data_IF_677203917224
#
_entry.id   IF_677203917224
#
_cell.length_a   1.000
_cell.length_b   1.000
_cell.length_c   1.000
_cell.angle_alpha   90.00
_cell.angle_beta   90.00
_cell.angle_gamma   90.00
#
_symmetry.space_group_name_H-M   'P 1'
#
loop_
_entity.id
_entity.type
_entity.pdbx_description
1 polymer ?
#
# COMPACT_ATOMS: atom_id res chain seq x y z
N UNK A 1 2.08 14.66 -17.56
CA UNK A 1 1.64 13.83 -16.73
C UNK A 1 1.28 12.35 -17.05
N UNK A 2 1.55 11.14 -16.78
CA UNK A 2 1.28 9.73 -16.69
C UNK A 2 0.19 9.80 -15.66
N UNK A 3 -1.23 9.70 -15.91
CA UNK A 3 -2.19 9.73 -14.89
C UNK A 3 -1.94 8.18 -14.41
N UNK A 4 -1.64 7.90 -13.18
CA UNK A 4 -1.79 6.75 -13.01
C UNK A 4 -2.88 6.32 -12.16
N UNK A 5 -4.31 5.99 -12.58
CA UNK A 5 -5.65 5.64 -11.94
C UNK A 5 -5.25 4.12 -11.23
N UNK A 6 -5.41 3.80 -10.37
CA UNK A 6 -5.58 2.36 -9.56
C UNK A 6 -6.65 1.54 -10.37
N UNK A 7 -6.49 0.27 -10.49
CA UNK A 7 -7.36 -0.67 -10.55
C UNK A 7 -9.05 -0.63 -9.74
N UNK A 8 -10.28 -0.32 -10.60
CA UNK A 8 -11.23 0.05 -10.17
C UNK A 8 -11.46 -1.21 -8.86
N UNK A 9 -11.40 -2.46 -9.21
CA UNK A 9 -11.19 -3.49 -8.38
C UNK A 9 -10.27 -3.72 -7.37
N UNK A 10 -9.59 -2.94 -6.89
CA UNK A 10 -8.57 -2.94 -6.03
C UNK A 10 -8.87 -1.68 -5.67
N UNK A 11 -9.32 -0.77 -5.52
CA UNK A 11 -10.04 0.41 -5.12
C UNK A 11 -11.01 0.02 -4.03
N UNK A 12 -12.14 -1.07 -4.85
CA UNK A 12 -12.85 -1.61 -4.52
C UNK A 12 -12.90 -2.05 -3.11
N UNK A 13 -12.06 -3.53 -2.76
CA UNK A 13 -11.36 -4.22 -2.37
C UNK A 13 -10.40 -3.45 -1.22
N UNK A 14 -10.19 -1.89 -1.01
CA UNK A 14 -8.94 -1.22 -0.37
C UNK A 14 -10.07 -0.05 0.47
N UNK A 15 -11.42 -0.13 0.08
CA UNK A 15 -12.46 0.99 0.56
C UNK A 15 -13.27 0.23 0.94
N UNK A 16 -13.94 1.09 2.14
CA UNK A 16 -14.81 0.69 3.47
C UNK A 16 -16.08 1.19 2.91
N UNK A 17 -17.05 0.11 2.67
CA UNK A 17 -18.67 0.95 2.16
C UNK A 17 -18.63 1.58 2.96
N UNK A 18 -19.31 2.89 2.08
CA UNK A 18 -20.08 4.14 2.83
C UNK A 18 -19.15 4.28 3.75
N UNK A 19 -17.76 4.56 3.52
CA UNK A 19 -16.71 5.64 3.80
C UNK A 19 -15.94 6.55 2.42
N UNK A 20 -15.05 7.56 2.66
CA UNK A 20 -14.18 7.54 1.40
C UNK A 20 -13.63 6.62 0.88
N UNK A 21 -13.37 6.64 -0.57
CA UNK A 21 -12.33 5.72 -1.05
C UNK A 21 -11.31 5.63 -1.06
N UNK A 22 -10.44 4.36 -0.89
CA UNK A 22 -9.18 4.87 -0.53
C UNK A 22 -8.21 5.44 -1.43
N UNK A 23 -7.56 6.65 -1.70
CA UNK A 23 -7.08 7.07 -2.18
C UNK A 23 -5.12 6.94 -1.84
N UNK A 24 -4.70 5.67 -3.05
CA UNK A 24 -3.49 5.86 -2.79
C UNK A 24 -2.16 6.77 -2.93
N UNK A 25 -2.63 7.88 -4.00
CA UNK A 25 -1.94 8.95 -4.25
C UNK A 25 -1.68 9.73 -3.09
N UNK A 26 -2.96 10.04 -1.70
CA UNK A 26 -2.54 10.66 -0.95
C UNK A 26 -2.54 10.12 0.89
N UNK A 27 -3.10 9.06 0.57
CA UNK A 27 -2.89 7.89 1.85
C UNK A 27 -1.40 8.08 2.48
N UNK A 28 -0.90 8.20 3.35
CA UNK A 28 0.39 8.07 4.15
C UNK A 28 0.10 6.82 5.13
N UNK A 29 0.48 6.01 4.97
CA UNK A 29 0.99 5.02 6.32
C UNK A 29 2.22 5.19 6.83
N UNK A 30 1.70 5.28 8.54
CA UNK A 30 3.25 5.33 9.37
C UNK A 30 4.19 4.10 9.78
N UNK A 31 5.45 4.37 9.50
CA UNK A 31 6.54 3.28 10.21
C UNK A 31 5.51 2.34 10.50
N UNK A 32 4.98 2.58 11.90
CA UNK A 32 4.24 1.82 13.11
C UNK A 32 3.42 0.57 12.25
N UNK A 33 2.20 1.42 11.62
CA UNK A 33 1.44 0.89 10.69
C UNK A 33 2.20 0.00 9.92
N UNK A 34 3.23 -0.17 9.38
CA UNK A 34 4.32 -1.08 7.93
C UNK A 34 4.56 -2.10 8.69
N UNK A 35 5.20 -2.08 10.32
CA UNK A 35 5.86 -2.82 11.00
C UNK A 35 4.59 -4.23 11.81
N UNK A 36 5.18 -5.53 10.99
CA UNK A 36 4.39 -6.41 11.41
C UNK A 36 3.83 -6.12 12.93
N UNK A 37 2.72 -7.21 13.22
CA UNK A 37 2.30 -7.51 14.47
C UNK A 37 3.09 -8.28 15.66
N UNK A 38 3.42 -8.45 16.59
CA UNK A 38 4.25 -8.94 17.50
C UNK A 38 3.45 -10.29 17.53
N UNK A 39 4.10 -11.29 17.25
CA UNK A 39 3.76 -13.08 17.72
C UNK A 39 3.66 -13.09 18.49
N UNK A 40 2.35 -12.98 19.50
CA UNK A 40 1.49 -13.08 21.14
C UNK A 40 1.61 -14.88 20.70
N UNK A 41 2.02 -15.30 21.24
CA UNK A 41 1.50 -16.64 21.86
C UNK A 41 0.12 -16.89 22.64
N UNK A 42 -0.50 -17.49 21.86
CA UNK A 42 -1.97 -17.98 22.29
C UNK A 42 -1.67 -18.93 23.75
N UNK A 43 -3.05 -18.70 24.34
CA UNK A 43 -3.09 -19.45 25.80
C UNK A 43 -3.09 -20.74 24.88
N UNK A 44 -2.65 -21.88 25.95
CA UNK A 44 -3.00 -23.42 25.56
C UNK A 44 -5.05 -23.24 25.82
N UNK A 45 -5.09 -23.96 24.73
CA UNK A 45 -6.80 -24.45 24.49
C UNK A 45 -6.94 -25.16 25.65
N UNK A 46 -7.85 -24.85 26.33
CA UNK A 46 -8.66 -25.77 27.29
C UNK A 46 -10.08 -26.16 26.89
N UNK A 47 -10.54 -26.92 26.30
CA UNK A 47 -11.32 -27.99 25.89
C UNK A 47 -12.42 -27.45 26.99
N UNK A 48 -13.83 -26.62 26.65
CA UNK A 48 -14.75 -26.89 27.86
C UNK A 48 -15.56 -28.30 27.56
N UNK A 49 -15.89 -29.04 28.54
CA UNK A 49 -16.63 -30.12 28.90
C UNK A 49 -18.00 -29.89 27.99
N UNK A 50 -19.12 -30.91 27.30
CA UNK A 50 -20.40 -30.56 26.53
C UNK A 50 -21.28 -30.02 27.81
N UNK A 51 -21.19 -30.93 28.77
CA UNK A 51 -22.28 -30.73 29.78
C UNK A 51 -21.78 -29.64 30.61
N UNK A 52 -20.47 -28.24 30.38
CA UNK A 52 -20.35 -27.41 30.89
C UNK A 52 -20.52 -25.94 30.03
N UNK A 53 -21.04 -26.75 28.65
CA UNK A 53 -21.60 -25.25 27.42
C UNK A 53 -22.70 -24.97 27.21
N UNK A 54 -22.89 -23.93 28.55
CA UNK A 54 -23.95 -23.17 29.34
C UNK A 54 -24.37 -22.03 27.94
N UNK A 55 -24.89 -21.61 28.14
CA UNK A 55 -25.77 -20.08 27.59
C UNK A 55 -24.28 -19.00 27.56
N UNK A 56 -23.87 -19.01 28.47
CA UNK A 56 -22.51 -18.13 28.90
C UNK A 56 -21.41 -18.48 27.61
N UNK A 57 -21.32 -19.77 27.46
CA UNK A 57 -20.30 -20.32 26.92
C UNK A 57 -20.92 -19.91 25.96
N UNK A 58 -21.86 -20.16 25.18
CA UNK A 58 -22.33 -19.84 23.96
C UNK A 58 -22.38 -18.56 23.59
N UNK A 59 -23.06 -17.62 24.56
CA UNK A 59 -22.18 -16.11 24.28
C UNK A 59 -21.30 -15.67 23.98
N UNK A 60 -20.32 -16.27 24.78
CA UNK A 60 -19.09 -15.73 24.43
C UNK A 60 -18.52 -16.54 23.02
N UNK A 61 -18.64 -17.42 22.79
CA UNK A 61 -18.46 -17.99 21.31
C UNK A 61 -18.86 -17.50 20.38
N UNK A 62 -19.75 -17.04 20.43
CA UNK A 62 -20.44 -15.63 19.41
C UNK A 62 -19.55 -14.40 19.38
N UNK A 63 -19.69 -14.07 20.43
CA UNK A 63 -18.56 -12.92 20.75
C UNK A 63 -17.26 -12.82 20.13
N UNK A 64 -16.28 -13.96 20.54
CA UNK A 64 -15.22 -13.89 20.19
C UNK A 64 -15.16 -14.52 18.48
N UNK A 65 -16.02 -15.16 18.05
CA UNK A 65 -16.31 -15.54 16.45
C UNK A 65 -16.63 -14.17 15.95
N UNK A 66 -17.35 -12.85 15.84
CA UNK A 66 -17.27 -11.69 15.62
C UNK A 66 -16.49 -11.20 16.01
N UNK A 67 -15.63 -11.18 16.75
CA UNK A 67 -14.24 -10.58 16.97
C UNK A 67 -13.34 -10.88 16.20
N UNK A 68 -13.31 -12.15 16.16
CA UNK A 68 -12.25 -12.40 15.10
C UNK A 68 -12.40 -12.54 13.31
N UNK A 69 -13.40 -12.71 13.46
CA UNK A 69 -14.15 -11.82 11.80
C UNK A 69 -13.45 -10.76 11.79
N UNK A 70 -14.32 -9.70 12.82
CA UNK A 70 -13.72 -7.90 12.71
C UNK A 70 -12.21 -7.88 12.00
N UNK A 71 -11.49 -8.78 12.87
CA UNK A 71 -9.84 -8.61 13.05
C UNK A 71 -9.28 -9.42 12.03
N UNK A 72 -9.74 -10.40 11.09
CA UNK A 72 -9.63 -10.66 10.43
C UNK A 72 -9.83 -9.74 8.74
N UNK A 73 -11.04 -9.27 8.94
CA UNK A 73 -11.29 -8.38 8.18
C UNK A 73 -10.78 -6.70 7.82
N UNK A 74 -10.19 -6.52 9.07
CA UNK A 74 -9.48 -5.56 9.15
C UNK A 74 -8.03 -5.15 9.18
N UNK A 75 -7.48 -6.78 9.25
CA UNK A 75 -6.26 -7.12 8.68
C UNK A 75 -6.12 -7.10 7.11
N UNK A 76 -6.99 -8.04 6.49
CA UNK A 76 -7.44 -8.02 5.62
C UNK A 76 -7.37 -6.39 4.51
N UNK A 77 -8.55 -5.51 4.80
CA UNK A 77 -8.59 -4.45 4.40
C UNK A 77 -6.89 -3.69 4.17
N UNK A 78 -6.06 -3.36 5.13
CA UNK A 78 -5.25 -2.79 5.70
C UNK A 78 -4.02 -3.38 4.82
N UNK A 79 -3.87 -4.56 4.69
CA UNK A 79 -2.80 -5.25 3.40
C UNK A 79 -3.37 -4.78 2.17
N UNK A 80 -4.59 -5.05 1.90
CA UNK A 80 -5.18 -4.73 0.57
C UNK A 80 -4.53 -3.08 0.35
N UNK A 81 -5.21 -1.95 1.16
CA UNK A 81 -4.61 -0.42 0.51
C UNK A 81 -2.99 -0.71 0.80
N UNK A 82 -2.19 -1.17 1.57
CA UNK A 82 -0.61 -1.36 1.46
C UNK A 82 -0.50 -1.93 0.10
N UNK A 83 -0.80 -2.83 -0.14
CA UNK A 83 -0.53 -3.48 -1.68
C UNK A 83 -1.16 -2.71 -2.78
N UNK A 84 -2.34 -1.86 -3.00
CA UNK A 84 -2.41 -1.05 -3.88
C UNK A 84 -1.71 0.19 -3.87
N UNK A 85 -1.47 0.94 -3.26
CA UNK A 85 -0.59 1.76 -2.71
C UNK A 85 0.96 1.93 -3.12
N UNK A 86 1.46 0.23 -2.82
CA UNK A 86 2.84 -0.44 -3.36
C UNK A 86 3.16 -0.06 -5.10
N UNK A 87 1.97 -0.98 -5.40
CA UNK A 87 1.80 -0.95 -6.70
C UNK A 87 1.71 0.38 -7.39
N UNK A 88 0.69 1.49 -7.01
CA UNK A 88 0.62 2.82 -7.37
C UNK A 88 2.30 3.37 -7.12
N UNK A 89 2.95 3.79 -6.37
CA UNK A 89 4.13 4.33 -6.35
C UNK A 89 5.46 3.41 -6.95
N UNK A 90 5.38 1.69 -7.27
CA UNK A 90 6.66 1.39 -8.01
C UNK A 90 6.32 1.89 -9.69
N UNK A 91 4.98 1.95 -10.15
CA UNK A 91 4.67 2.57 -11.37
C UNK A 91 4.62 4.27 -11.26
N UNK A 92 4.51 4.93 -10.65
CA UNK A 92 4.98 6.28 -10.49
C UNK A 92 6.63 6.33 -10.37
N UNK A 93 6.88 5.63 -8.90
CA UNK A 93 8.83 5.76 -9.55
C UNK A 93 9.50 5.13 -10.61
N UNK A 94 8.86 4.10 -11.23
CA UNK A 94 9.45 3.53 -12.74
C UNK A 94 9.53 4.78 -13.56
N UNK A 95 8.33 5.33 -13.85
CA UNK A 95 7.89 6.33 -15.02
C UNK A 95 8.32 7.92 -14.57
N UNK A 96 8.63 8.82 -13.44
CA UNK A 96 9.64 9.59 -13.19
C UNK A 96 11.09 8.90 -13.33
N UNK A 97 11.37 8.03 -13.04
CA UNK A 97 13.05 7.50 -13.04
C UNK A 97 12.99 7.62 -14.86
N UNK A 98 12.25 7.51 -15.63
CA UNK A 98 12.40 6.99 -17.01
C UNK A 98 12.24 9.17 -17.49
N UNK A 99 11.55 9.74 -16.78
CA UNK A 99 11.55 10.93 -16.78
C UNK A 99 12.66 11.55 -16.89
N UNK A 100 13.40 11.42 -15.38
CA UNK A 100 14.62 11.66 -15.26
C UNK A 100 15.68 11.24 -15.89
N UNK A 101 15.58 10.27 -16.82
CA UNK A 101 16.75 10.12 -17.48
C UNK A 101 16.61 10.16 -19.10
N UNK A 102 15.49 10.67 -19.38
CA UNK A 102 15.37 10.96 -21.00
C UNK A 102 15.57 12.88 -20.61
N UNK A 103 15.39 13.43 -20.26
CA UNK A 103 15.72 14.75 -19.63
C UNK A 103 17.06 15.33 -19.46
N UNK A 104 17.83 13.99 -18.52
CA UNK A 104 19.21 14.09 -19.10
C UNK A 104 20.06 13.59 -20.03
N UNK A 105 19.59 13.06 -20.74
CA UNK A 105 19.57 12.50 -21.98
C UNK A 105 20.20 13.78 -23.33
N UNK A 106 18.56 14.76 -23.01
CA UNK A 106 18.46 15.53 -23.83
C UNK A 106 19.46 16.85 -23.33
N UNK A 107 19.95 17.00 -21.90
CA UNK A 107 20.43 18.23 -21.55
C UNK A 107 22.52 17.56 -21.85
N UNK A 108 22.44 16.59 -22.18
CA UNK A 108 23.47 15.89 -22.66
C UNK A 108 24.22 16.07 -23.87
N UNK A 109 22.77 16.17 -25.09
CA UNK A 109 22.79 16.58 -25.89
C UNK A 109 23.15 17.97 -26.55
N UNK A 110 22.27 18.74 -25.42
CA UNK A 110 22.26 20.12 -25.90
C UNK A 110 23.83 20.67 -25.16
N UNK A 111 24.24 19.99 -24.59
CA UNK A 111 25.76 20.47 -24.03
C UNK A 111 26.41 19.78 -25.13
N UNK A 112 26.94 18.48 -25.72
CA UNK A 112 27.62 18.55 -26.80
C UNK A 112 27.26 18.91 -28.04
N UNK A 113 25.83 19.67 -28.47
CA UNK A 113 26.20 20.82 -29.71
C UNK A 113 26.90 22.11 -29.04
N UNK A 114 26.51 22.16 -27.96
CA UNK A 114 27.07 23.87 -26.79
C UNK A 114 28.48 23.75 -27.06
N UNK A 115 29.40 22.59 -26.68
CA UNK A 115 30.60 22.38 -26.50
C UNK A 115 31.39 22.81 -28.45
N UNK A 116 30.31 21.68 -29.34
CA UNK A 116 30.93 21.85 -30.85
C UNK A 116 30.74 23.39 -31.29
N UNK A 117 29.76 23.93 -30.78
CA UNK A 117 29.47 25.52 -31.20
C UNK A 117 30.61 26.28 -30.75
N UNK A 118 31.24 25.98 -29.54
CA UNK A 118 32.10 27.02 -29.01
C UNK A 118 33.41 26.37 -29.50
N UNK A 119 33.71 25.39 -29.84
CA UNK A 119 35.09 24.69 -30.71
C UNK A 119 35.05 25.11 -32.06
N UNK A 120 34.46 25.24 -32.66
CA UNK A 120 34.03 25.83 -34.08
C UNK A 120 34.19 27.59 -34.01
N UNK A 121 33.69 28.52 -33.00
CA UNK A 121 33.30 30.20 -33.13
C UNK A 121 34.27 30.22 -32.08
N UNK A 122 34.72 29.97 -31.29
CA UNK A 122 35.24 30.29 -29.87
C UNK A 122 34.18 30.60 -28.61
N UNK A 123 34.66 30.91 -27.80
CA UNK A 123 33.57 31.37 -26.64
C UNK A 123 32.60 31.83 -27.08
N UNK A 124 31.05 32.23 -26.92
CA UNK A 124 30.05 33.71 -26.72
C UNK A 124 30.55 34.56 -25.70
#
# INVERSE_FOLDING_TARGET
MVNFDPDPADLALSSVPGQEAFDPRRHRFSEDELKPQPMIKKARKMLVPDEQKDEKYWSRRLKNNEAAKRSRDARRLKENQISVRAAFLERENAALRQEVADMRKELGRCRNIINKYESRHGDL
#
